data_IF_074572886880
#
_entry.id   IF_074572886880
#
_cell.length_a   1.000
_cell.length_b   1.000
_cell.length_c   1.000
_cell.angle_alpha   90.00
_cell.angle_beta   90.00
_cell.angle_gamma   90.00
#
_symmetry.space_group_name_H-M   'P 1'
#
loop_
_entity.id
_entity.type
_entity.pdbx_description
1 polymer ?
#
# COMPACT_ATOMS: atom_id res chain seq x y z
N UNK A 1 -7.91 -40.75 7.08
CA UNK A 1 -9.05 -39.89 7.73
C UNK A 1 -8.70 -38.65 7.27
N UNK A 2 -9.53 -38.35 6.28
CA UNK A 2 -9.55 -36.87 5.86
C UNK A 2 -9.98 -35.87 6.72
N UNK A 3 -8.86 -34.97 7.49
CA UNK A 3 -9.75 -34.26 8.38
C UNK A 3 -9.35 -32.60 7.23
N UNK A 4 -10.09 -31.87 7.70
CA UNK A 4 -10.39 -30.75 6.78
C UNK A 4 -9.85 -29.22 7.78
N UNK A 5 -9.20 -28.29 6.97
CA UNK A 5 -9.18 -27.11 8.30
C UNK A 5 -9.92 -26.19 7.57
N UNK A 6 -10.53 -25.17 8.22
CA UNK A 6 -11.59 -24.45 7.05
C UNK A 6 -11.22 -22.97 7.57
N UNK A 7 -10.70 -21.90 7.07
CA UNK A 7 -10.41 -20.62 7.33
C UNK A 7 -11.51 -19.47 6.86
N UNK A 8 -12.69 -19.43 7.68
CA UNK A 8 -13.45 -18.49 7.74
C UNK A 8 -13.64 -17.23 8.56
N UNK A 9 -13.55 -15.97 8.20
CA UNK A 9 -13.73 -14.49 8.88
C UNK A 9 -12.62 -14.75 10.05
N UNK A 10 -11.48 -15.33 9.63
CA UNK A 10 -10.23 -15.16 10.84
C UNK A 10 -10.78 -16.61 11.89
N UNK A 11 -11.61 -17.34 11.63
CA UNK A 11 -11.43 -18.10 12.63
C UNK A 11 -11.06 -19.78 11.97
N UNK A 12 -10.82 -20.33 12.73
CA UNK A 12 -9.90 -21.76 11.89
C UNK A 12 -11.00 -22.56 12.14
N UNK A 13 -11.39 -23.54 11.60
CA UNK A 13 -12.20 -24.60 11.83
C UNK A 13 -11.73 -26.16 11.77
N UNK A 14 -11.53 -26.77 12.48
CA UNK A 14 -11.15 -27.86 12.64
C UNK A 14 -12.28 -29.10 12.59
N UNK A 15 -11.86 -30.07 11.12
CA UNK A 15 -13.21 -30.80 11.36
C UNK A 15 -12.57 -32.07 10.85
N UNK A 16 -12.85 -33.22 11.40
CA UNK A 16 -12.68 -34.68 10.32
C UNK A 16 -14.17 -35.30 10.65
N UNK A 17 -13.95 -36.96 10.59
CA UNK A 17 -15.59 -37.68 10.70
C UNK A 17 -16.48 -37.35 11.92
N UNK A 18 -15.50 -37.12 12.89
CA UNK A 18 -15.91 -36.96 14.15
C UNK A 18 -15.93 -36.69 15.39
N UNK A 19 -14.80 -35.05 14.86
CA UNK A 19 -14.52 -34.39 15.72
C UNK A 19 -14.48 -32.59 14.96
N UNK A 20 -15.55 -32.23 15.60
CA UNK A 20 -15.52 -30.11 15.01
C UNK A 20 -15.26 -29.43 16.19
N UNK A 21 -14.05 -28.88 16.13
CA UNK A 21 -13.97 -27.98 16.98
C UNK A 21 -13.55 -26.07 15.98
N UNK A 22 -13.68 -25.34 16.98
CA UNK A 22 -13.65 -24.06 15.97
C UNK A 22 -12.41 -22.91 17.26
N UNK A 23 -11.48 -22.40 16.37
CA UNK A 23 -10.53 -21.93 17.09
C UNK A 23 -10.81 -20.02 16.85
N UNK A 24 -11.26 -19.39 17.30
CA UNK A 24 -11.74 -18.16 17.25
C UNK A 24 -10.69 -17.04 17.31
N UNK A 25 -10.11 -17.22 18.57
CA UNK A 25 -9.00 -16.55 18.75
C UNK A 25 -7.77 -17.36 19.74
N UNK A 26 -6.32 -17.36 18.91
CA UNK A 26 -5.50 -18.10 19.42
C UNK A 26 -4.00 -17.46 19.69
N UNK A 27 -3.95 -16.11 20.74
CA UNK A 27 -3.13 -15.46 20.79
C UNK A 27 -2.19 -15.98 21.84
N UNK A 28 -0.81 -16.39 21.62
CA UNK A 28 0.30 -16.86 22.74
C UNK A 28 1.35 -16.06 22.76
N UNK A 29 2.11 -15.68 24.05
CA UNK A 29 3.28 -15.16 24.08
C UNK A 29 4.39 -15.08 22.89
N UNK A 30 5.26 -14.25 22.99
CA UNK A 30 6.06 -14.00 21.62
C UNK A 30 6.88 -15.31 21.92
N UNK A 31 7.40 -16.04 22.98
CA UNK A 31 7.90 -17.42 23.10
C UNK A 31 7.40 -18.34 22.45
N UNK A 32 6.08 -18.56 22.45
CA UNK A 32 5.85 -19.72 21.46
C UNK A 32 5.32 -19.21 20.26
N UNK A 33 5.53 -18.25 19.59
CA UNK A 33 5.13 -17.99 18.25
C UNK A 33 6.17 -18.58 17.09
N UNK A 34 5.40 -19.30 16.41
CA UNK A 34 6.74 -20.30 15.62
C UNK A 34 6.60 -21.59 16.23
N UNK A 35 6.15 -21.98 17.28
CA UNK A 35 6.34 -23.18 18.02
C UNK A 35 5.49 -24.39 17.98
N UNK A 36 5.69 -25.48 17.85
CA UNK A 36 4.71 -26.36 17.77
C UNK A 36 3.96 -26.67 19.20
N UNK A 37 3.04 -26.52 19.57
CA UNK A 37 2.16 -27.02 20.96
C UNK A 37 1.06 -27.71 20.79
N UNK A 38 1.01 -28.98 21.77
CA UNK A 38 0.04 -30.00 21.35
C UNK A 38 -1.04 -29.25 22.09
N UNK A 39 -2.10 -29.82 21.35
CA UNK A 39 -3.71 -29.13 22.50
C UNK A 39 -4.21 -30.35 22.39
N UNK A 40 -4.75 -30.29 23.51
CA UNK A 40 -5.10 -31.93 24.26
C UNK A 40 -6.40 -31.24 25.28
N UNK A 41 -7.35 -32.10 24.76
CA UNK A 41 -8.72 -32.03 25.48
C UNK A 41 -8.89 -32.99 26.20
N UNK A 42 -9.53 -32.29 27.89
CA UNK A 42 -9.81 -33.06 28.98
C UNK A 42 -11.13 -32.98 28.99
N UNK A 43 -11.87 -33.69 29.75
CA UNK A 43 -12.93 -34.56 29.93
C UNK A 43 -14.35 -33.33 29.34
N UNK A 44 -14.05 -33.18 27.78
CA UNK A 44 -15.31 -32.74 27.12
C UNK A 44 -15.35 -30.98 27.57
N UNK A 45 -14.60 -30.35 28.92
CA UNK A 45 -15.16 -29.18 28.94
C UNK A 45 -13.75 -27.96 29.13
N UNK A 46 -12.45 -28.78 29.21
CA UNK A 46 -11.40 -27.95 29.43
C UNK A 46 -10.36 -28.40 28.20
N UNK A 47 -9.90 -27.57 28.07
CA UNK A 47 -8.42 -28.33 26.96
C UNK A 47 -7.27 -27.78 27.69
N UNK A 48 -6.06 -28.56 27.60
CA UNK A 48 -4.65 -27.67 28.01
C UNK A 48 -3.89 -27.51 26.62
N UNK A 49 -3.12 -26.83 26.56
CA UNK A 49 -1.71 -26.59 25.35
C UNK A 49 -0.12 -26.77 26.64
N UNK A 50 0.23 -28.43 25.40
CA UNK A 50 1.97 -28.42 26.22
C UNK A 50 2.84 -27.82 24.85
N UNK A 51 3.74 -27.72 25.45
CA UNK A 51 5.23 -27.42 24.79
C UNK A 51 5.93 -27.79 25.06
N UNK A 52 6.78 -29.09 24.22
CA UNK A 52 7.84 -29.89 25.27
C UNK A 52 7.55 -30.97 25.85
N UNK A 53 6.00 -31.68 26.36
CA UNK A 53 6.05 -32.31 27.73
C UNK A 53 5.52 -31.56 28.59
N UNK A 54 5.77 -30.15 28.63
CA UNK A 54 5.33 -29.23 29.82
C UNK A 54 4.02 -28.71 29.73
N UNK A 55 2.93 -28.34 30.48
CA UNK A 55 1.49 -28.11 30.32
C UNK A 55 1.59 -26.50 30.21
N UNK A 56 1.65 -25.62 29.26
CA UNK A 56 2.07 -24.10 29.30
C UNK A 56 0.77 -23.36 29.68
N UNK A 57 -0.52 -23.34 29.18
CA UNK A 57 -1.80 -23.20 29.46
C UNK A 57 -2.87 -24.22 29.03
N UNK A 58 -3.79 -23.43 30.36
CA UNK A 58 -5.11 -24.30 30.78
C UNK A 58 -6.31 -23.56 30.52
N UNK A 59 -7.31 -23.99 29.60
CA UNK A 59 -8.55 -23.35 29.82
C UNK A 59 -9.69 -23.70 29.24
N UNK A 60 -10.78 -23.19 29.45
CA UNK A 60 -12.71 -23.55 29.56
C UNK A 60 -12.88 -23.69 28.03
N UNK A 61 -13.53 -24.46 27.43
CA UNK A 61 -14.02 -24.85 26.14
C UNK A 61 -14.91 -23.99 26.44
N UNK A 62 -15.60 -23.61 25.10
CA UNK A 62 -16.51 -22.67 24.97
C UNK A 62 -16.87 -20.93 25.40
N UNK A 63 -15.45 -20.64 25.93
CA UNK A 63 -15.15 -19.59 26.77
C UNK A 63 -13.91 -18.40 26.51
N UNK A 64 -14.03 -17.64 26.93
CA UNK A 64 -12.77 -17.06 26.24
C UNK A 64 -11.90 -16.91 27.88
N UNK A 65 -10.59 -17.40 27.42
CA UNK A 65 -9.76 -17.37 28.39
C UNK A 65 -8.94 -16.99 28.26
N UNK A 66 -8.38 -15.89 29.14
CA UNK A 66 -6.86 -15.22 29.63
C UNK A 66 -6.41 -15.35 30.73
N UNK A 67 -5.01 -15.48 30.27
CA UNK A 67 -3.77 -15.16 31.38
C UNK A 67 -2.71 -14.58 31.09
N UNK A 68 -1.98 -13.98 31.80
CA UNK A 68 -0.70 -13.37 32.16
C UNK A 68 0.19 -14.21 32.66
N UNK A 69 1.35 -14.37 31.90
CA UNK A 69 2.20 -15.60 32.49
C UNK A 69 3.93 -14.32 32.66
N UNK A 70 4.88 -14.99 32.80
CA UNK A 70 6.19 -14.40 33.06
C UNK A 70 6.54 -14.44 31.73
N UNK A 71 5.83 -15.11 30.41
CA UNK A 71 6.23 -14.68 29.07
C UNK A 71 5.17 -13.89 28.05
N UNK A 72 3.92 -13.61 28.87
CA UNK A 72 3.45 -12.83 28.50
C UNK A 72 1.96 -13.26 28.60
N UNK A 73 1.10 -12.57 27.37
CA UNK A 73 -0.57 -12.45 27.74
C UNK A 73 -1.34 -13.67 27.19
N UNK A 74 -1.52 -14.72 27.14
CA UNK A 74 -2.45 -15.34 26.28
C UNK A 74 -3.81 -15.22 26.05
N UNK A 75 -4.27 -15.18 25.06
CA UNK A 75 -6.08 -15.12 24.50
C UNK A 75 -6.31 -16.17 23.89
N UNK A 76 -7.24 -17.13 24.32
CA UNK A 76 -7.37 -18.66 23.75
C UNK A 76 -8.72 -18.54 23.83
N UNK A 77 -9.68 -18.71 22.58
CA UNK A 77 -11.07 -19.10 22.45
C UNK A 77 -11.40 -20.06 21.63
N UNK A 78 -11.58 -21.17 22.14
CA UNK A 78 -11.95 -22.60 21.66
C UNK A 78 -13.37 -23.21 21.49
N UNK A 79 -14.35 -23.35 20.48
CA UNK A 79 -15.47 -23.67 20.57
C UNK A 79 -15.59 -25.28 19.72
N UNK A 80 -15.97 -26.55 20.91
CA UNK A 80 -16.65 -27.89 20.58
C UNK A 80 -17.52 -28.41 20.96
N UNK A 81 -18.40 -28.78 20.04
CA UNK A 81 -20.24 -29.25 20.38
C UNK A 81 -19.55 -30.58 21.30
N UNK A 82 -18.95 -31.26 20.81
CA UNK A 82 -18.87 -32.81 21.40
C UNK A 82 -17.22 -32.76 21.55
N UNK A 83 -17.59 -33.47 22.94
CA UNK A 83 -15.80 -34.38 23.16
C UNK A 83 -15.09 -34.88 22.28
N UNK A 84 -13.99 -34.38 22.36
CA UNK A 84 -12.41 -34.59 21.44
C UNK A 84 -11.81 -35.18 22.45
N UNK A 85 -11.47 -36.54 21.85
CA UNK A 85 -10.62 -37.58 22.04
C UNK A 85 -9.18 -37.48 21.70
N UNK A 86 -8.99 -36.82 20.66
CA UNK A 86 -7.86 -36.85 20.17
C UNK A 86 -6.60 -35.23 19.86
N UNK A 87 -5.66 -35.26 20.29
CA UNK A 87 -5.02 -34.00 20.34
C UNK A 87 -3.97 -34.02 19.18
N UNK A 88 -4.06 -32.62 19.09
CA UNK A 88 -3.83 -31.99 18.11
C UNK A 88 -2.50 -30.98 17.98
N UNK A 89 -2.03 -31.13 16.91
CA UNK A 89 -0.76 -29.93 16.82
C UNK A 89 -0.91 -28.50 16.37
N UNK A 90 -0.97 -27.51 16.66
CA UNK A 90 -1.21 -26.19 16.50
C UNK A 90 0.17 -25.14 16.79
N UNK A 91 0.19 -24.43 15.79
CA UNK A 91 1.27 -23.16 15.70
C UNK A 91 0.47 -22.06 15.26
N UNK A 92 0.94 -21.35 16.07
CA UNK A 92 0.82 -19.63 16.12
C UNK A 92 1.69 -18.74 15.07
N UNK A 93 2.18 -18.70 13.89
CA UNK A 93 3.27 -17.92 13.33
C UNK A 93 3.11 -16.52 13.55
N UNK A 94 4.36 -16.06 13.68
CA UNK A 94 5.37 -14.44 13.79
C UNK A 94 4.29 -14.31 12.52
N UNK A 95 4.79 -12.76 12.45
CA UNK A 95 4.32 -12.11 10.77
C UNK A 95 5.31 -12.49 10.06
N UNK A 96 6.56 -12.56 10.48
CA UNK A 96 7.22 -12.73 9.27
C UNK A 96 7.17 -14.12 8.63
N UNK A 97 7.09 -15.12 9.76
CA UNK A 97 6.71 -16.45 9.40
C UNK A 97 5.70 -16.68 8.67
N UNK A 98 4.60 -15.96 8.84
CA UNK A 98 3.13 -15.96 7.83
C UNK A 98 3.52 -15.73 6.38
N UNK A 99 4.03 -14.59 6.69
CA UNK A 99 4.35 -13.91 5.09
C UNK A 99 4.85 -14.85 4.48
N UNK A 100 6.35 -15.75 4.90
CA UNK A 100 7.00 -16.09 4.22
C UNK A 100 6.02 -17.09 3.74
N UNK A 101 4.83 -18.15 4.75
CA UNK A 101 4.33 -19.26 4.68
C UNK A 101 3.30 -18.77 3.06
N UNK A 102 2.90 -17.76 3.05
CA UNK A 102 2.30 -17.19 2.11
C UNK A 102 2.90 -16.90 0.97
N UNK A 103 4.06 -16.30 0.53
CA UNK A 103 5.00 -16.13 -0.03
C UNK A 103 4.97 -17.30 -1.05
N UNK A 104 5.27 -18.40 -0.10
CA UNK A 104 5.74 -19.59 -1.06
C UNK A 104 5.22 -20.02 -2.34
N UNK A 105 3.99 -19.60 -1.80
CA UNK A 105 2.67 -20.09 -3.13
C UNK A 105 1.95 -19.14 -3.89
N UNK A 106 2.52 -17.99 -3.57
CA UNK A 106 1.83 -16.49 -4.11
C UNK A 106 2.56 -16.07 -5.09
N UNK A 107 2.41 -15.63 -6.08
CA UNK A 107 2.91 -15.28 -7.30
C UNK A 107 2.17 -13.83 -7.90
N UNK A 108 2.89 -13.16 -8.63
CA UNK A 108 2.59 -11.73 -8.82
C UNK A 108 3.12 -11.61 -10.19
N UNK A 109 2.01 -10.94 -11.22
CA UNK A 109 3.15 -10.79 -12.51
C UNK A 109 2.31 -9.59 -13.48
N UNK A 110 2.34 -8.95 -14.16
CA UNK A 110 2.16 -8.33 -15.00
C UNK A 110 1.41 -8.92 -16.08
N UNK A 111 0.12 -8.94 -16.67
CA UNK A 111 -1.00 -9.67 -17.75
C UNK A 111 -0.63 -8.78 -18.85
N UNK A 112 0.01 -8.99 -19.28
CA UNK A 112 0.56 -8.44 -21.03
C UNK A 112 1.45 -7.46 -20.77
N UNK A 113 2.23 -6.93 -21.88
CA UNK A 113 3.64 -6.22 -21.90
C UNK A 113 2.94 -4.78 -21.63
N UNK A 114 3.35 -3.94 -20.78
CA UNK A 114 3.10 -2.50 -20.84
C UNK A 114 1.51 -2.18 -20.57
N UNK A 115 0.96 -3.66 -19.80
CA UNK A 115 -0.76 -3.23 -19.59
C UNK A 115 -1.07 -2.35 -18.28
N UNK A 116 -0.33 -2.55 -17.88
CA UNK A 116 -0.38 -1.92 -16.03
C UNK A 116 -0.98 -2.65 -15.23
N UNK A 117 -1.56 -3.96 -15.89
CA UNK A 117 -2.49 -4.89 -15.36
C UNK A 117 -1.58 -5.83 -14.17
N UNK A 118 -1.84 -5.94 -12.87
CA UNK A 118 -1.07 -6.75 -12.18
C UNK A 118 -2.35 -8.38 -12.04
N UNK A 119 -1.73 -9.30 -12.22
CA UNK A 119 -2.24 -10.65 -11.93
C UNK A 119 -1.67 -11.23 -10.73
N UNK A 120 -2.68 -11.60 -9.60
CA UNK A 120 -1.98 -12.19 -8.71
C UNK A 120 -2.50 -13.42 -8.54
N UNK A 121 -1.73 -14.62 -8.65
CA UNK A 121 -1.92 -16.08 -8.40
C UNK A 121 -1.75 -16.88 -6.81
N UNK A 122 -2.10 -17.82 -6.31
CA UNK A 122 -2.38 -18.69 -5.17
C UNK A 122 -2.50 -19.90 -5.27
N UNK A 123 -1.55 -20.87 -4.88
CA UNK A 123 -1.94 -22.19 -4.78
C UNK A 123 -1.83 -22.91 -3.75
N UNK A 124 -2.40 -23.91 -3.64
CA UNK A 124 -2.82 -24.49 -2.07
C UNK A 124 -3.89 -25.81 -2.32
N UNK A 125 -3.69 -26.39 -1.51
CA UNK A 125 -5.15 -27.36 -1.04
C UNK A 125 -6.16 -27.39 -0.71
N UNK A 126 -6.85 -25.77 -0.20
CA UNK A 126 -7.61 -25.59 -0.03
C UNK A 126 -8.29 -24.43 -0.73
N UNK A 127 -9.28 -24.69 -2.00
CA UNK A 127 -10.16 -23.55 -2.48
C UNK A 127 -10.64 -22.40 -2.21
N UNK A 128 -11.36 -22.90 -0.99
CA UNK A 128 -12.08 -21.40 -0.66
C UNK A 128 -10.84 -20.82 0.36
N UNK A 129 -9.81 -21.17 0.74
CA UNK A 129 -8.94 -20.83 1.70
C UNK A 129 -8.18 -19.55 0.36
N UNK A 130 -8.03 -20.56 -0.62
CA UNK A 130 -6.83 -19.32 -1.56
C UNK A 130 -7.63 -18.38 -1.83
N UNK A 131 -9.20 -18.68 -2.01
CA UNK A 131 -9.71 -17.71 -2.90
C UNK A 131 -9.79 -16.40 -1.58
N UNK A 132 -10.00 -16.56 -0.67
CA UNK A 132 -10.25 -15.96 0.84
C UNK A 132 -9.14 -14.99 0.89
N UNK A 133 -7.71 -15.57 0.58
CA UNK A 133 -6.45 -15.14 0.81
C UNK A 133 -6.38 -14.37 -0.51
N UNK A 134 -6.54 -14.49 -1.48
CA UNK A 134 -6.39 -13.38 -2.64
C UNK A 134 -7.51 -12.37 -2.57
N UNK A 135 -8.47 -12.37 -2.35
CA UNK A 135 -9.78 -11.33 -1.89
C UNK A 135 -9.53 -10.51 -0.92
N UNK A 136 -8.82 -11.17 0.14
CA UNK A 136 -8.58 -9.64 1.05
C UNK A 136 -7.05 -9.25 0.82
N UNK A 137 -6.16 -9.80 0.08
CA UNK A 137 -4.80 -9.13 -0.06
C UNK A 137 -5.34 -8.16 -1.05
N UNK A 138 -6.18 -8.09 -2.47
CA UNK A 138 -6.70 -7.01 -2.96
C UNK A 138 -7.57 -6.28 -2.59
N UNK A 139 -8.24 -6.67 -1.47
CA UNK A 139 -9.26 -5.63 -0.74
C UNK A 139 -8.04 -4.29 0.33
N UNK A 140 -7.07 -5.28 1.01
CA UNK A 140 -6.22 -4.39 1.51
C UNK A 140 -5.53 -3.55 0.63
N UNK A 141 -4.92 -3.87 -0.28
CA UNK A 141 -4.16 -3.63 -1.44
C UNK A 141 -5.07 -2.05 -1.17
N UNK A 142 -5.98 -2.21 -2.02
CA UNK A 142 -6.99 -1.01 -2.54
C UNK A 142 -7.23 -0.20 -1.35
N UNK A 143 -7.81 -0.27 -0.42
CA UNK A 143 -7.95 0.59 0.98
C UNK A 143 -6.57 1.08 1.14
N UNK A 144 -5.17 0.04 1.03
CA UNK A 144 -4.03 0.91 1.33
C UNK A 144 -3.45 2.03 -0.04
N UNK A 145 -3.75 1.75 -1.17
CA UNK A 145 -4.14 2.62 -2.28
C UNK A 145 -4.79 3.96 -1.78
N UNK A 146 -5.91 3.88 -1.83
CA UNK A 146 -6.87 4.70 -1.20
C UNK A 146 -6.15 5.46 -0.41
N UNK A 147 -5.92 5.06 0.64
CA UNK A 147 -5.42 5.45 2.18
C UNK A 147 -3.89 6.62 1.71
N UNK A 148 -3.31 5.98 1.08
CA UNK A 148 -2.04 6.78 0.67
C UNK A 148 -2.51 7.89 -0.23
N UNK A 149 -3.35 7.90 -1.05
CA UNK A 149 -3.88 9.00 -2.08
C UNK A 149 -4.26 10.05 -1.13
N UNK A 150 -5.68 9.94 -0.72
CA UNK A 150 -5.90 10.95 0.43
C UNK A 150 -5.06 11.10 1.55
N UNK A 151 -3.85 11.03 1.47
CA UNK A 151 -2.79 11.55 2.63
C UNK A 151 -2.20 12.56 1.67
N UNK A 152 -1.25 12.02 0.38
CA UNK A 152 -0.77 12.65 -0.48
C UNK A 152 -1.68 14.06 -0.94
N UNK A 153 -2.70 13.94 -1.02
CA UNK A 153 -3.87 14.96 -1.36
C UNK A 153 -3.85 15.65 0.12
N UNK A 154 -4.14 15.25 1.08
CA UNK A 154 -4.47 16.18 1.87
C UNK A 154 -3.22 17.22 2.14
N UNK A 155 -1.78 16.31 2.25
CA UNK A 155 -0.53 17.58 2.37
C UNK A 155 -0.53 18.37 1.07
N UNK A 156 -0.87 18.27 0.19
CA UNK A 156 -1.15 19.37 -0.86
C UNK A 156 -2.01 20.22 -0.38
N UNK A 157 -3.46 19.76 -0.48
CA UNK A 157 -4.19 20.75 0.52
C UNK A 157 -3.94 21.52 1.12
N UNK A 158 -3.28 21.19 2.54
CA UNK A 158 -3.06 22.34 3.71
C UNK A 158 -1.69 23.11 3.31
N UNK A 159 -1.23 22.68 2.72
CA UNK A 159 -0.32 23.68 1.40
C UNK A 159 -1.46 24.94 0.61
N UNK A 160 -1.96 24.43 0.08
CA UNK A 160 -2.67 25.59 -0.52
C UNK A 160 -3.70 26.37 0.32
N UNK A 161 -4.25 25.61 1.56
CA UNK A 161 -5.51 26.20 2.74
C UNK A 161 -4.22 27.34 2.87
N UNK A 162 -3.14 27.31 3.32
CA UNK A 162 -2.20 28.40 3.78
C UNK A 162 -2.19 29.02 3.03
N UNK A 163 -1.47 28.85 1.80
CA UNK A 163 -0.54 30.24 0.58
C UNK A 163 -2.36 30.55 0.39
N UNK A 164 -3.48 30.48 -0.30
CA UNK A 164 -4.64 31.13 -0.65
C UNK A 164 -5.19 32.44 0.08
N UNK A 165 -5.01 31.93 1.47
CA UNK A 165 -5.67 33.39 2.30
C UNK A 165 -4.11 34.23 2.51
N UNK A 166 -3.16 34.30 2.16
CA UNK A 166 -1.93 35.10 2.17
C UNK A 166 -1.93 35.74 0.65
N UNK A 167 -1.92 34.86 -0.48
CA UNK A 167 -2.10 34.93 -1.18
C UNK A 167 -3.04 36.40 -2.00
N UNK A 168 -4.13 35.86 -1.88
CA UNK A 168 -5.67 36.91 -1.83
C UNK A 168 -5.42 38.29 -1.00
N UNK A 169 -4.44 38.23 0.22
CA UNK A 169 -4.16 39.94 0.87
C UNK A 169 -3.18 40.37 -0.11
N UNK A 170 -2.15 39.49 -0.72
CA UNK A 170 -1.23 40.53 -1.51
C UNK A 170 -1.58 41.03 -2.43
N UNK A 171 -2.90 40.29 -3.18
CA UNK A 171 -3.49 40.51 -4.12
C UNK A 171 -4.24 41.82 -4.07
N UNK A 172 -4.90 42.04 -3.07
CA UNK A 172 -5.24 43.01 -2.52
C UNK A 172 -4.79 44.54 -2.20
N UNK A 173 -3.47 43.78 -1.50
CA UNK A 173 -2.63 44.93 -1.20
C UNK A 173 -1.96 45.66 -2.83
N UNK A 174 -1.68 44.55 -3.41
CA UNK A 174 -1.36 45.02 -5.09
C UNK A 174 -2.27 45.75 -5.68
N UNK A 175 -3.27 45.58 -5.89
CA UNK A 175 -4.49 46.34 -6.63
C UNK A 175 -4.62 47.87 -5.73
N UNK A 176 -4.71 47.91 -4.13
CA UNK A 176 -5.04 49.26 -4.00
C UNK A 176 -3.70 49.96 -4.27
N UNK A 177 -2.38 49.25 -4.27
CA UNK A 177 -1.04 50.15 -4.35
C UNK A 177 -1.17 50.73 -6.14
N UNK A 178 -1.73 49.83 -6.90
CA UNK A 178 -1.78 50.27 -8.54
C UNK A 178 -2.49 51.19 -8.51
N UNK A 179 -3.63 51.00 -7.97
CA UNK A 179 -5.18 52.13 -8.45
C UNK A 179 -4.35 53.59 -7.79
N UNK A 180 -4.30 53.71 -6.49
CA UNK A 180 -3.29 55.00 -5.83
C UNK A 180 -2.18 55.57 -7.14
N UNK A 181 -1.39 54.43 -7.66
CA UNK A 181 -0.45 54.46 -8.82
C UNK A 181 -1.09 55.51 -9.50
N UNK A 182 -2.27 54.82 -10.23
CA UNK A 182 -2.67 55.29 -11.35
C UNK A 182 -3.73 56.51 -11.47
N UNK A 183 -4.35 57.00 -9.85
CA UNK A 183 -4.91 58.04 -9.59
C UNK A 183 -3.58 59.37 -9.90
N UNK A 184 -2.65 58.96 -9.36
CA UNK A 184 -1.69 60.28 -8.93
C UNK A 184 -1.15 60.22 -10.55
N UNK A 185 -0.36 59.43 -11.52
CA UNK A 185 -0.11 59.81 -12.69
C UNK A 185 -0.41 59.73 -13.76
N UNK A 186 -1.80 59.25 -13.78
CA UNK A 186 -2.90 59.41 -15.22
C UNK A 186 -2.65 57.88 -15.98
N UNK A 187 -1.74 58.85 -16.79
CA UNK A 187 -1.33 57.51 -17.95
C UNK A 187 -0.02 57.30 -18.52
N UNK A 188 0.43 56.43 -18.14
CA UNK A 188 1.95 55.92 -18.68
C UNK A 188 2.12 55.31 -19.89
N UNK A 189 3.12 55.75 -20.82
CA UNK A 189 3.31 55.02 -22.08
C UNK A 189 4.19 54.22 -21.43
N UNK A 190 4.29 52.95 -21.90
CA UNK A 190 4.80 51.23 -21.18
C UNK A 190 5.62 50.95 -22.68
N UNK A 191 6.76 50.93 -23.01
CA UNK A 191 7.57 50.58 -24.48
C UNK A 191 7.16 49.00 -24.39
N UNK A 192 7.43 48.27 -25.32
CA UNK A 192 7.22 46.95 -25.62
C UNK A 192 8.10 45.97 -25.26
N UNK A 193 9.27 46.62 -24.98
CA UNK A 193 10.43 45.63 -24.12
C UNK A 193 9.62 45.77 -22.57
N UNK A 194 9.07 46.60 -22.02
CA UNK A 194 9.18 46.57 -20.53
C UNK A 194 7.82 45.56 -20.61
N UNK A 195 7.17 45.73 -21.48
CA UNK A 195 5.71 44.60 -21.80
C UNK A 195 6.30 43.00 -21.50
N UNK A 196 6.99 43.11 -22.40
CA UNK A 196 7.64 41.37 -22.44
C UNK A 196 8.45 41.31 -21.24
N UNK A 197 9.03 42.38 -20.84
CA UNK A 197 9.94 41.89 -19.21
C UNK A 197 8.67 41.15 -18.36
N UNK A 198 7.46 41.89 -18.27
CA UNK A 198 6.67 41.76 -17.56
C UNK A 198 5.90 40.51 -18.20
N UNK A 199 5.67 39.73 -18.92
CA UNK A 199 5.42 38.64 -19.25
C UNK A 199 6.06 37.65 -19.10
N UNK A 200 7.55 37.61 -19.07
CA UNK A 200 8.26 36.70 -18.85
C UNK A 200 7.96 36.55 -16.77
N UNK A 201 8.22 37.99 -16.62
CA UNK A 201 8.57 37.23 -15.26
C UNK A 201 6.83 36.64 -14.38
N UNK A 202 5.76 37.46 -15.23
CA UNK A 202 4.68 36.55 -15.05
C UNK A 202 4.79 34.91 -14.71
N UNK A 203 5.32 34.34 -16.08
CA UNK A 203 5.89 32.77 -16.35
C UNK A 203 6.77 32.07 -15.48
N UNK A 204 7.83 33.00 -15.08
CA UNK A 204 8.48 32.24 -14.14
C UNK A 204 8.36 32.32 -12.88
N UNK A 205 7.14 33.40 -12.37
CA UNK A 205 6.79 33.41 -10.91
C UNK A 205 5.28 31.91 -10.99
N UNK A 206 4.99 31.78 -12.15
CA UNK A 206 3.95 30.91 -12.48
C UNK A 206 4.37 29.34 -11.98
N UNK A 207 6.02 29.44 -13.30
CA UNK A 207 6.38 28.21 -13.04
C UNK A 207 6.99 27.69 -11.80
N UNK A 208 7.65 29.21 -10.37
CA UNK A 208 7.42 29.00 -9.31
C UNK A 208 6.84 28.18 -8.78
N UNK A 209 5.63 28.74 -8.56
CA UNK A 209 4.73 28.26 -7.58
C UNK A 209 4.16 26.56 -8.35
N UNK A 210 4.05 26.33 -9.45
CA UNK A 210 3.67 25.20 -10.28
C UNK A 210 5.11 24.13 -8.92
N UNK A 211 6.26 24.72 -9.44
CA UNK A 211 7.68 23.84 -8.78
C UNK A 211 6.87 23.56 -7.05
N UNK A 212 6.75 24.47 -6.16
CA UNK A 212 6.17 24.34 -5.11
C UNK A 212 5.39 23.53 -4.40
N UNK A 213 4.57 23.91 -5.32
CA UNK A 213 3.28 22.56 -4.84
C UNK A 213 3.61 21.22 -5.70
N UNK A 214 4.43 21.06 -6.57
CA UNK A 214 5.23 19.98 -7.00
C UNK A 214 6.00 19.20 -5.55
N UNK A 215 6.70 20.35 -5.55
CA UNK A 215 7.52 19.64 -3.91
C UNK A 215 6.46 19.17 -2.70
N UNK A 216 5.72 20.33 -2.81
CA UNK A 216 4.94 19.47 -1.67
C UNK A 216 4.40 18.47 -1.34
N UNK A 217 3.92 18.23 -3.18
CA UNK A 217 3.15 16.89 -3.17
C UNK A 217 4.17 15.61 -3.33
N UNK A 218 5.73 15.90 -3.62
CA UNK A 218 6.44 14.85 -3.73
C UNK A 218 7.59 15.12 -2.00
N UNK A 219 7.61 16.33 -1.30
CA UNK A 219 7.71 15.89 0.64
C UNK A 219 6.55 14.58 1.07
N UNK A 220 5.35 14.25 0.38
CA UNK A 220 5.05 13.48 0.96
C UNK A 220 4.82 11.90 0.64
N UNK A 221 6.21 12.17 -0.08
CA UNK A 221 6.81 10.57 -0.44
C UNK A 221 8.28 10.05 -0.08
N UNK A 222 8.94 11.54 -0.15
CA UNK A 222 10.04 11.06 -0.04
C UNK A 222 10.79 12.02 0.29
N UNK A 223 12.20 11.46 1.04
CA UNK A 223 12.79 12.16 1.92
C UNK A 223 13.31 13.28 1.68
N UNK A 224 13.71 14.20 2.02
CA UNK A 224 14.54 15.51 1.50
C UNK A 224 15.82 15.33 0.56
N UNK A 225 16.54 13.93 1.01
CA UNK A 225 17.66 13.70 0.60
C UNK A 225 17.58 12.86 -0.69
N UNK A 226 16.32 12.68 -1.27
CA UNK A 226 16.06 12.03 -2.49
C UNK A 226 16.18 12.20 -3.47
N UNK A 227 16.82 11.94 -4.90
CA UNK A 227 17.10 12.21 -5.79
C UNK A 227 16.05 13.10 -6.55
N UNK A 228 14.74 12.94 -6.19
CA UNK A 228 13.53 13.72 -7.06
C UNK A 228 13.72 15.24 -6.08
N UNK A 229 13.53 15.01 -5.02
CA UNK A 229 13.78 15.90 -3.96
C UNK A 229 14.35 17.38 -4.55
N UNK A 230 15.72 16.71 -4.61
CA UNK A 230 17.37 17.15 -4.85
C UNK A 230 17.05 17.69 -6.47
N UNK A 231 16.51 17.06 -7.42
CA UNK A 231 16.40 18.24 -8.65
C UNK A 231 14.72 19.31 -8.08
N UNK A 232 14.32 18.62 -7.91
CA UNK A 232 13.40 20.12 -7.69
C UNK A 232 14.14 20.99 -7.08
N UNK A 233 13.98 20.99 -6.17
CA UNK A 233 15.24 21.85 -5.22
C UNK A 233 16.05 22.89 -6.35
N UNK A 234 16.59 22.15 -6.99
CA UNK A 234 17.90 22.63 -7.89
C UNK A 234 16.79 23.60 -9.19
N UNK A 235 15.36 23.30 -9.91
CA UNK A 235 14.67 23.70 -10.62
C UNK A 235 14.45 25.03 -9.28
N UNK A 236 13.91 25.10 -8.48
CA UNK A 236 13.42 26.12 -7.69
C UNK A 236 14.58 26.92 -7.56
N UNK A 237 15.84 26.70 -7.39
CA UNK A 237 16.88 27.45 -7.25
C UNK A 237 17.60 28.30 -8.70
N UNK A 238 17.16 27.62 -9.84
CA UNK A 238 17.18 28.09 -11.36
C UNK A 238 16.81 29.36 -11.72
N UNK A 239 14.86 29.32 -10.79
CA UNK A 239 13.94 30.17 -11.17
C UNK A 239 14.00 31.23 -10.43
N UNK A 240 14.67 31.09 -9.09
CA UNK A 240 14.94 32.23 -8.27
C UNK A 240 16.20 33.16 -9.18
N UNK A 241 17.03 32.57 -9.09
CA UNK A 241 18.23 33.08 -10.35
C UNK A 241 17.94 33.99 -11.61
N UNK A 242 16.97 33.05 -12.09
CA UNK A 242 16.59 34.06 -13.09
C UNK A 242 15.18 35.00 -13.30
N UNK A 243 14.66 35.24 -12.14
CA UNK A 243 13.51 36.09 -11.45
C UNK A 243 14.56 37.33 -10.89
N UNK A 244 15.64 36.50 -10.43
CA UNK A 244 16.38 38.09 -9.52
C UNK A 244 17.17 38.76 -10.85
N UNK A 245 17.95 38.27 -11.73
CA UNK A 245 17.99 39.00 -13.08
C UNK A 245 17.39 39.69 -13.94
N UNK A 246 15.76 39.46 -13.82
CA UNK A 246 14.67 40.08 -14.32
C UNK A 246 14.68 41.11 -13.67
N UNK A 247 14.59 41.18 -12.68
CA UNK A 247 14.34 42.46 -11.77
C UNK A 247 15.22 43.52 -11.43
N UNK A 248 16.44 43.11 -11.90
CA UNK A 248 17.63 43.70 -12.20
C UNK A 248 17.63 44.78 -13.14
N UNK A 249 17.60 43.70 -14.49
CA UNK A 249 16.90 44.46 -15.85
C UNK A 249 15.79 45.62 -16.12
N UNK A 250 14.58 45.16 -14.73
CA UNK A 250 13.68 46.23 -14.97
C UNK A 250 14.18 47.65 -13.36
N UNK A 251 15.18 47.62 -13.13
CA UNK A 251 15.53 48.43 -11.89
C UNK A 251 16.45 49.70 -13.34
N UNK A 252 16.99 49.18 -14.71
CA UNK A 252 17.42 50.23 -15.55
C UNK A 252 16.26 51.16 -16.04
N UNK A 253 15.33 51.07 -16.22
CA UNK A 253 14.21 51.69 -16.40
C UNK A 253 14.13 53.04 -15.74
N UNK A 254 13.28 54.23 -16.49
CA UNK A 254 13.28 55.44 -15.54
C UNK A 254 12.12 55.44 -14.53
N UNK A 255 12.18 55.88 -13.39
CA UNK A 255 11.43 55.64 -12.40
C UNK A 255 9.95 55.71 -12.78
N UNK A 256 9.41 56.22 -12.96
CA UNK A 256 8.07 56.24 -13.26
C UNK A 256 7.24 54.77 -13.96
N UNK A 257 8.34 54.35 -15.18
CA UNK A 257 8.31 53.30 -15.63
C UNK A 257 8.58 52.18 -15.39
N UNK A 258 9.63 51.70 -14.23
CA UNK A 258 9.85 51.08 -13.50
C UNK A 258 8.67 51.24 -12.37
N UNK A 259 8.43 51.73 -11.96
CA UNK A 259 6.78 51.73 -10.47
C UNK A 259 5.78 51.57 -11.24
N UNK A 260 5.49 51.75 -12.67
CA UNK A 260 4.11 51.11 -13.08
C UNK A 260 4.43 49.71 -13.01
N UNK A 261 5.37 49.14 -13.94
CA UNK A 261 5.36 47.71 -14.01
C UNK A 261 5.90 47.28 -12.80
N UNK A 262 6.40 47.23 -12.16
CA UNK A 262 6.72 46.91 -10.45
C UNK A 262 4.88 46.52 -10.08
N UNK A 263 4.48 47.42 -9.98
CA UNK A 263 3.03 47.41 -9.12
C UNK A 263 2.27 46.93 -10.33
N UNK A 264 2.12 46.97 -11.66
CA UNK A 264 1.20 46.02 -12.66
C UNK A 264 1.64 44.32 -12.21
N UNK A 265 2.47 44.21 -12.33
CA UNK A 265 3.22 42.78 -12.75
C UNK A 265 2.71 42.44 -10.88
N UNK A 266 2.79 43.35 -9.97
CA UNK A 266 2.39 42.56 -8.69
C UNK A 266 1.03 41.66 -8.92
N UNK A 267 0.12 42.96 -8.92
CA UNK A 267 -1.20 42.74 -9.26
C UNK A 267 -1.06 41.76 -10.42
N UNK A 268 -0.85 41.39 -11.70
CA UNK A 268 -1.04 40.57 -12.62
C UNK A 268 -0.27 39.10 -12.13
N UNK A 269 0.70 39.00 -11.52
CA UNK A 269 1.12 37.59 -10.89
C UNK A 269 0.20 37.29 -9.78
N UNK A 270 -0.50 37.87 -8.66
CA UNK A 270 -1.35 37.24 -7.61
C UNK A 270 -2.52 37.14 -8.45
N UNK A 271 -3.04 37.79 -9.30
CA UNK A 271 -3.99 37.15 -9.62
C UNK A 271 -4.07 36.07 -10.27
N UNK A 272 -3.16 35.69 -11.08
CA UNK A 272 -2.86 34.51 -11.89
C UNK A 272 -2.28 33.19 -10.75
N UNK A 273 -1.72 33.95 -9.86
CA UNK A 273 -1.19 32.85 -9.11
C UNK A 273 -2.67 32.23 -8.10
N UNK A 274 -3.45 33.32 -7.62
CA UNK A 274 -4.64 33.24 -6.90
C UNK A 274 -5.38 32.28 -7.58
N UNK A 275 -5.46 32.46 -9.05
CA UNK A 275 -6.69 31.90 -10.00
C UNK A 275 -6.23 30.15 -10.13
N UNK A 276 -4.67 30.14 -10.08
CA UNK A 276 -3.99 29.05 -10.39
C UNK A 276 -4.20 27.97 -9.15
N UNK A 277 -3.55 28.48 -7.90
CA UNK A 277 -3.83 27.58 -6.66
C UNK A 277 -5.39 27.42 -6.44
N UNK A 278 -6.28 28.56 -6.61
CA UNK A 278 -7.51 28.00 -6.86
C UNK A 278 -7.98 27.12 -7.40
N UNK A 279 -7.59 26.88 -8.46
CA UNK A 279 -8.56 25.94 -9.62
C UNK A 279 -7.65 24.27 -8.79
N UNK A 280 -6.55 24.56 -8.87
CA UNK A 280 -5.92 23.45 -8.23
C UNK A 280 -6.77 22.67 -6.65
N UNK A 281 -6.45 23.96 -5.87
CA UNK A 281 -7.40 23.49 -4.77
C UNK A 281 -8.76 22.54 -4.64
N UNK A 282 -9.18 23.57 -5.51
CA UNK A 282 -10.46 22.82 -5.98
C UNK A 282 -10.92 21.12 -6.71
N UNK A 283 -10.16 21.29 -7.47
CA UNK A 283 -9.33 19.98 -7.72
C UNK A 283 -9.35 18.98 -7.31
N UNK A 284 -8.17 19.13 -6.40
CA UNK A 284 -7.56 18.19 -4.99
C UNK A 284 -9.02 18.10 -3.69
N UNK A 285 -10.08 18.79 -3.50
CA UNK A 285 -11.08 18.92 -3.19
C UNK A 285 -11.79 17.86 -3.53
N UNK A 286 -12.05 17.94 -4.58
CA UNK A 286 -13.03 17.07 -5.06
C UNK A 286 -12.68 15.76 -5.42
N UNK A 287 -11.12 15.35 -5.64
CA UNK A 287 -10.79 14.33 -5.84
C UNK A 287 -10.11 13.37 -4.52
N UNK A 288 -10.03 14.20 -3.32
CA UNK A 288 -10.29 13.98 -2.12
C UNK A 288 -11.24 12.98 -1.48
N UNK A 289 -12.85 13.93 -2.40
CA UNK A 289 -13.94 13.72 -1.86
C UNK A 289 -14.27 12.63 -2.40
N UNK A 290 -13.82 12.22 -3.65
CA UNK A 290 -14.23 11.06 -4.53
C UNK A 290 -13.84 10.02 -3.78
N UNK A 291 -12.66 9.41 -2.65
CA UNK A 291 -12.12 8.56 -2.48
C UNK A 291 -11.73 7.65 -3.75
N UNK A 292 -11.15 8.43 -4.78
CA UNK A 292 -10.26 7.19 -6.21
C UNK A 292 -9.19 6.96 -5.49
N UNK A 293 -8.83 6.05 -5.50
CA UNK A 293 -7.63 5.42 -5.84
C UNK A 293 -7.23 5.72 -7.25
N UNK A 294 -5.74 4.73 -7.26
CA UNK A 294 -5.16 4.88 -8.55
C UNK A 294 -5.29 3.50 -9.19
N UNK A 295 -5.74 2.14 -8.13
CA UNK A 295 -5.62 1.14 -8.36
C UNK A 295 -7.53 0.84 -8.19
N UNK A 296 -7.81 -0.17 -9.36
CA UNK A 296 -8.57 -0.80 -9.42
C UNK A 296 -8.91 -2.43 -9.75
N UNK A 297 -9.83 -2.85 -9.02
CA UNK A 297 -9.47 -4.46 -8.93
C UNK A 297 -10.94 -4.53 -10.14
N UNK A 298 -10.33 -5.36 -11.20
CA UNK A 298 -10.66 -5.70 -12.23
C UNK A 298 -11.48 -6.83 -12.43
N UNK A 299 -10.87 -8.20 -11.11
CA UNK A 299 -11.15 -9.21 -11.35
C UNK A 299 -10.73 -9.79 -9.55
N UNK A 300 -12.08 -10.20 -9.28
CA UNK A 300 -11.95 -11.05 -8.05
C UNK A 300 -11.60 -12.52 -7.99
N UNK A 301 -11.14 -13.17 -6.79
CA UNK A 301 -10.67 -14.57 -7.17
C UNK A 301 -11.76 -15.41 -6.58
N UNK A 302 -12.03 -15.87 -7.65
CA UNK A 302 -12.98 -16.97 -7.80
C UNK A 302 -12.29 -18.39 -6.87
N UNK A 303 -13.47 -19.40 -6.77
CA UNK A 303 -13.05 -20.69 -6.28
C UNK A 303 -12.55 -21.62 -7.96
N UNK A 304 -11.40 -22.55 -7.52
CA UNK A 304 -11.05 -22.98 -9.04
C UNK A 304 -11.82 -24.32 -8.96
N UNK A 305 -12.36 -24.47 -10.73
CA UNK A 305 -12.62 -26.25 -10.28
C UNK A 305 -12.31 -26.99 -10.78
N UNK A 306 -10.77 -26.94 -11.47
CA UNK A 306 -10.06 -28.05 -11.85
C UNK A 306 -8.58 -27.83 -10.97
N UNK A 307 -8.31 -29.08 -9.94
CA UNK A 307 -6.83 -28.93 -9.82
C UNK A 307 -5.90 -29.07 -10.70
N UNK A 308 -4.92 -28.29 -10.54
CA UNK A 308 -3.59 -27.71 -11.49
C UNK A 308 -2.59 -28.84 -11.41
N UNK A 309 -2.35 -29.59 -10.17
CA UNK A 309 -1.71 -31.16 -10.07
C UNK A 309 -2.44 -32.03 -9.05
N UNK A 310 -2.30 -33.12 -9.12
CA UNK A 310 -0.90 -33.81 -9.97
C UNK A 310 -1.42 -33.80 -11.67
N UNK A 311 -0.94 -33.56 -12.39
CA UNK A 311 -0.87 -33.88 -13.82
C UNK A 311 -0.95 -35.48 -13.87
N UNK A 312 -2.12 -35.92 -13.85
CA UNK A 312 -2.54 -37.28 -14.30
C UNK A 312 -1.53 -38.17 -15.51
N UNK A 313 -1.64 -37.49 -16.76
CA UNK A 313 -1.01 -37.90 -17.94
C UNK A 313 0.67 -38.06 -17.49
N UNK A 314 1.38 -36.89 -16.88
CA UNK A 314 2.75 -36.88 -16.63
C UNK A 314 2.88 -37.88 -15.83
N UNK A 315 2.16 -37.75 -14.40
CA UNK A 315 2.39 -39.21 -13.56
C UNK A 315 2.21 -40.53 -13.71
N UNK A 316 1.56 -40.80 -14.96
CA UNK A 316 1.32 -41.97 -15.79
C UNK A 316 2.50 -42.30 -16.28
N UNK A 317 3.23 -41.88 -17.23
CA UNK A 317 4.05 -41.53 -18.43
C UNK A 317 5.27 -41.93 -16.80
N UNK A 318 5.36 -41.08 -15.55
CA UNK A 318 6.50 -41.56 -15.15
C UNK A 318 6.69 -42.97 -14.36
N UNK A 319 5.21 -43.08 -13.89
CA UNK A 319 5.01 -44.29 -13.20
C UNK A 319 5.60 -45.84 -14.23
N UNK A 320 5.08 -45.36 -15.76
CA UNK A 320 5.60 -46.56 -16.41
C UNK A 320 6.83 -46.53 -16.69
N UNK A 321 7.39 -45.63 -16.64
CA UNK A 321 9.30 -45.38 -17.02
C UNK A 321 9.89 -46.09 -15.58
N UNK A 322 9.39 -45.90 -14.67
CA UNK A 322 10.11 -45.82 -13.33
C UNK A 322 9.72 -47.81 -12.89
N UNK A 323 8.58 -47.67 -13.32
CA UNK A 323 8.35 -49.57 -13.15
C UNK A 323 8.66 -50.24 -14.20
N UNK A 324 8.79 -49.84 -15.44
CA UNK A 324 9.84 -50.61 -16.05
C UNK A 324 11.21 -50.73 -16.40
N UNK A 325 12.03 -49.66 -15.46
CA UNK A 325 13.56 -49.69 -15.39
C UNK A 325 13.61 -50.36 -13.72
N UNK A 326 12.46 -50.22 -13.02
CA UNK A 326 12.56 -51.22 -11.75
C UNK A 326 12.50 -52.87 -12.08
N UNK A 327 11.74 -53.00 -13.09
CA UNK A 327 11.59 -54.48 -13.52
C UNK A 327 12.52 -54.96 -14.50
N UNK A 328 12.99 -54.10 -15.17
CA UNK A 328 14.24 -54.27 -15.86
C UNK A 328 15.57 -55.13 -14.91
N UNK A 329 15.66 -53.84 -14.22
CA UNK A 329 16.73 -54.31 -13.26
C UNK A 329 16.81 -55.43 -12.38
N UNK A 330 15.39 -55.73 -11.33
CA UNK A 330 15.30 -56.73 -11.02
C UNK A 330 15.32 -58.31 -11.86
N UNK A 331 14.86 -58.03 -13.25
CA UNK A 331 15.00 -59.17 -14.20
C UNK A 331 16.60 -59.47 -14.57
N UNK A 332 17.41 -58.31 -14.34
CA UNK A 332 19.13 -58.71 -14.59
C UNK A 332 19.45 -58.61 -13.29
N UNK A 333 18.91 -58.36 -12.18
CA UNK A 333 19.72 -59.11 -11.34
C UNK A 333 19.32 -61.03 -10.72
N UNK A 334 18.00 -60.65 -10.74
CA UNK A 334 17.69 -62.27 -10.80
C UNK A 334 18.26 -63.36 -11.91
N UNK A 335 18.71 -62.79 -13.08
CA UNK A 335 19.49 -63.70 -14.04
C UNK A 335 20.61 -63.92 -13.46
N UNK A 336 21.54 -62.68 -13.15
CA UNK A 336 22.90 -62.67 -12.44
C UNK A 336 22.72 -63.62 -11.41
N UNK A 337 21.96 -63.61 -10.06
CA UNK A 337 21.93 -64.88 -9.35
C UNK A 337 21.34 -66.23 -9.72
N UNK A 338 21.08 -66.56 -11.06
CA UNK A 338 20.60 -67.69 -11.37
C UNK A 338 21.60 -68.33 -12.15
N UNK A 339 22.48 -67.18 -12.88
CA UNK A 339 23.84 -68.30 -13.82
C UNK A 339 25.42 -67.99 -12.93
N UNK A 340 24.96 -67.55 -11.51
CA UNK A 340 26.12 -67.85 -10.58
C UNK A 340 25.71 -68.98 -10.08
#
# INVERSE_FOLDING_TARGET
VQSKVIYKNNVVTWQDKKNVFVIQSFDVPNFYLDKKLTLNFINGQEFSLSYKKDVVFKGKLNAINQSLDQKGLWKIQIYAKNPISHDFSVTKLSMPSAVQWIKKDYGVAERGKNSGVIGLNYNGEDKEHMTQVLNHILNIYQAQNIERKALESAQTLSFLEKQLPELKQQLEDSEIKFNRFREQYNTIDVTQEAELMLKQNVELEKLKIQLQQQQAELSSKYTPDHPLMSAINAQLSEINKKTSEMTQSIKRLPETQRLYLQLYRDVKVNTELYTALLNSYQQLKIAKAGEIGNVRIIDTAIEPVKPIKPKKLITLVLAIFVGGFLGTLLALLRNMMRTG
#
